data_IF_263719435540
#
_entry.id   IF_263719435540
#
_cell.length_a   1.000
_cell.length_b   1.000
_cell.length_c   1.000
_cell.angle_alpha   90.00
_cell.angle_beta   90.00
_cell.angle_gamma   90.00
#
_symmetry.space_group_name_H-M   'P 1'
#
loop_
_entity.id
_entity.type
_entity.pdbx_description
1 polymer ?
#
# COMPACT_ATOMS: atom_id res chain seq x y z
N UNK A 1 22.11 12.56 -15.04
CA UNK A 1 20.76 11.80 -15.27
C UNK A 1 19.81 12.46 -14.65
N UNK A 2 18.79 12.11 -14.72
CA UNK A 2 17.05 12.45 -14.30
C UNK A 2 17.36 12.25 -12.95
N UNK A 3 17.33 12.24 -12.40
CA UNK A 3 17.15 11.88 -10.94
C UNK A 3 15.47 10.92 -10.32
N UNK A 4 15.07 11.21 -11.41
CA UNK A 4 13.19 10.70 -11.12
C UNK A 4 12.90 9.51 -11.14
N UNK A 5 11.41 8.98 -10.09
CA UNK A 5 11.19 7.86 -10.43
C UNK A 5 9.66 7.97 -10.58
N UNK A 6 8.65 6.94 -11.02
CA UNK A 6 7.54 6.49 -11.28
C UNK A 6 6.93 6.47 -9.55
N UNK A 7 5.73 7.63 -9.85
CA UNK A 7 5.00 7.53 -8.73
C UNK A 7 3.97 6.40 -8.89
N UNK A 8 3.22 5.74 -7.96
CA UNK A 8 2.03 4.44 -8.30
C UNK A 8 1.23 4.91 -7.50
N UNK A 9 -0.13 4.93 -7.46
CA UNK A 9 -0.89 4.44 -6.97
C UNK A 9 -1.46 3.10 -6.33
N UNK A 10 -1.44 2.99 -5.09
CA UNK A 10 -1.63 2.26 -4.69
C UNK A 10 -3.23 2.44 -4.00
N UNK A 11 -4.44 1.31 -4.79
CA UNK A 11 -5.65 1.13 -4.67
C UNK A 11 -5.82 0.53 -3.42
N UNK A 12 -7.00 1.05 -2.31
CA UNK A 12 -7.19 -0.52 -0.99
C UNK A 12 -7.21 -1.58 -1.48
N UNK A 13 -6.41 -2.37 -0.60
CA UNK A 13 -5.90 -3.90 -0.81
C UNK A 13 -5.89 -4.91 0.46
N UNK A 14 -5.48 -5.78 0.65
CA UNK A 14 -4.98 -6.44 1.81
C UNK A 14 -3.89 -7.56 1.13
N UNK A 15 -3.14 -8.03 2.42
CA UNK A 15 -2.05 -9.01 2.31
C UNK A 15 -3.00 -10.11 3.41
N UNK A 16 -2.77 -11.10 2.82
CA UNK A 16 -3.15 -12.25 4.56
C UNK A 16 -1.75 -13.46 4.59
N UNK A 17 -2.11 -14.11 5.77
CA UNK A 17 -1.58 -14.97 6.58
C UNK A 17 -2.12 -16.06 5.41
N UNK A 18 -1.44 -17.26 5.36
CA UNK A 18 -1.98 -18.53 4.70
C UNK A 18 -2.91 -19.29 5.40
N UNK A 19 -3.21 -18.86 6.80
CA UNK A 19 -4.03 -19.10 7.57
C UNK A 19 -5.91 -18.55 7.16
N UNK A 20 -5.44 -17.38 7.35
CA UNK A 20 -6.52 -16.18 6.91
C UNK A 20 -7.05 -16.69 5.55
N UNK A 21 -6.28 -16.61 4.79
CA UNK A 21 -6.17 -17.12 2.92
C UNK A 21 -7.35 -18.47 3.25
N UNK A 22 -6.89 -19.33 4.18
CA UNK A 22 -8.10 -20.74 4.24
C UNK A 22 -8.75 -20.46 4.66
N UNK A 23 -9.16 -19.75 5.83
CA UNK A 23 -10.61 -19.53 6.65
C UNK A 23 -11.52 -18.96 5.45
N UNK A 24 -10.86 -17.59 4.79
CA UNK A 24 -11.73 -16.91 3.71
C UNK A 24 -12.21 -18.20 2.35
N UNK A 25 -11.06 -18.40 2.17
CA UNK A 25 -11.45 -19.40 0.63
C UNK A 25 -11.40 -20.56 0.38
N UNK A 26 -11.07 -21.38 1.96
CA UNK A 26 -11.08 -23.06 2.04
C UNK A 26 -9.71 -23.87 2.26
N UNK A 27 -10.05 -24.84 3.01
CA UNK A 27 -8.92 -25.32 3.58
C UNK A 27 -7.54 -25.64 2.54
N UNK A 28 -6.54 -25.56 2.26
CA UNK A 28 -5.53 -25.31 1.12
C UNK A 28 -5.44 -24.50 0.31
N UNK A 29 -6.45 -23.05 0.12
CA UNK A 29 -6.54 -22.84 -0.58
C UNK A 29 -5.18 -21.56 -1.05
N UNK A 30 -4.79 -21.77 -2.45
CA UNK A 30 -3.54 -20.51 -3.23
C UNK A 30 -3.88 -19.29 -3.67
N UNK A 31 -3.02 -18.28 -3.77
CA UNK A 31 -3.52 -17.29 -4.61
C UNK A 31 -3.24 -17.79 -5.99
N UNK A 32 -4.41 -16.95 -6.51
CA UNK A 32 -4.06 -17.10 -8.24
C UNK A 32 -3.48 -16.05 -8.62
N UNK A 33 -2.25 -15.94 -8.92
CA UNK A 33 -1.97 -14.86 -9.82
C UNK A 33 -2.45 -14.34 -10.86
N UNK A 34 -2.65 -12.60 -11.01
CA UNK A 34 -3.21 -12.09 -11.97
C UNK A 34 -2.57 -11.29 -12.77
N UNK A 35 -1.64 -10.57 -12.39
CA UNK A 35 -0.34 -9.44 -12.47
C UNK A 35 0.69 -9.28 -11.73
N UNK A 36 1.23 -8.93 -12.42
CA UNK A 36 2.59 -7.92 -11.68
C UNK A 36 2.44 -6.97 -11.09
N UNK A 37 2.93 -6.67 -9.80
CA UNK A 37 3.14 -5.14 -9.58
C UNK A 37 4.57 -5.21 -9.87
N UNK A 38 4.72 -3.56 -8.94
CA UNK A 38 6.30 -2.98 -9.85
C UNK A 38 6.96 -3.50 -8.85
N UNK A 39 6.78 -3.81 -7.57
CA UNK A 39 8.17 -4.54 -6.42
C UNK A 39 8.16 -5.98 -6.94
N UNK A 40 9.85 -6.06 -7.00
CA UNK A 40 9.52 -7.58 -7.49
C UNK A 40 9.24 -8.76 -6.12
N UNK A 41 8.54 -9.76 -6.75
CA UNK A 41 7.84 -10.69 -6.79
C UNK A 41 6.36 -10.41 -5.97
N UNK A 42 5.91 -9.58 -6.17
CA UNK A 42 4.49 -8.55 -5.51
C UNK A 42 3.91 -9.27 -7.25
N UNK A 43 2.59 -9.60 -6.60
CA UNK A 43 1.81 -9.57 -7.80
C UNK A 43 0.07 -9.49 -7.73
N UNK A 44 -0.90 -8.93 -7.90
CA UNK A 44 -2.34 -9.13 -7.98
C UNK A 44 -2.63 -9.99 -8.03
N UNK A 45 -4.12 -10.46 -6.89
CA UNK A 45 -4.40 -11.85 -7.10
C UNK A 45 -5.88 -11.91 -7.93
N UNK A 46 -6.39 -12.67 -8.42
CA UNK A 46 -7.83 -13.01 -8.89
C UNK A 46 -9.07 -12.89 -7.73
N UNK A 47 -8.52 -13.37 -6.39
CA UNK A 47 -8.91 -13.41 -5.45
C UNK A 47 -9.20 -11.86 -4.97
N UNK A 48 -10.75 -11.81 -4.39
CA UNK A 48 -11.08 -10.73 -3.83
C UNK A 48 -11.42 -10.38 -2.34
N UNK A 49 -12.15 -10.09 -1.29
CA UNK A 49 -12.81 -10.06 0.20
C UNK A 49 -13.25 -8.42 -0.07
N UNK A 50 -14.43 -8.77 1.13
CA UNK A 50 -15.21 -7.45 1.65
C UNK A 50 -14.44 -7.42 2.94
N UNK A 51 -14.14 -6.31 2.93
CA UNK A 51 -13.57 -5.67 4.05
C UNK A 51 -14.63 -4.94 4.97
N UNK A 52 -15.46 -5.42 6.01
CA UNK A 52 -16.31 -4.90 7.19
C UNK A 52 -15.85 -3.88 7.99
N UNK A 53 -16.36 -2.86 8.28
CA UNK A 53 -16.18 -1.75 9.04
C UNK A 53 -17.26 -1.82 9.76
N UNK A 54 -17.70 -0.57 11.11
CA UNK A 54 -18.66 -0.76 11.91
C UNK A 54 -20.03 0.06 11.40
N UNK A 55 -19.68 0.63 9.47
CA UNK A 55 -20.90 1.64 9.55
C UNK A 55 -20.95 0.91 7.95
N UNK A 56 -19.86 0.60 7.35
CA UNK A 56 -19.93 0.10 6.23
C UNK A 56 -19.55 -0.88 5.41
N UNK A 57 -19.77 -1.32 4.36
CA UNK A 57 -18.60 -2.90 3.97
C UNK A 57 -17.98 -2.24 2.51
N UNK A 58 -16.65 -2.34 1.99
CA UNK A 58 -15.85 -2.22 1.02
C UNK A 58 -15.70 -3.69 -0.18
N UNK A 59 -16.67 -4.07 -1.02
CA UNK A 59 -16.84 -5.42 -1.61
C UNK A 59 -15.42 -5.28 -2.36
N UNK A 60 -15.13 -6.09 -3.16
CA UNK A 60 -14.34 -6.45 -3.96
C UNK A 60 -12.70 -6.05 -3.62
N UNK A 61 -12.57 -6.03 -2.65
CA UNK A 61 -10.88 -5.82 -1.72
C UNK A 61 -10.58 -6.74 -2.73
N UNK A 62 -8.70 -5.86 -3.75
CA UNK A 62 -7.92 -6.64 -3.91
C UNK A 62 -7.24 -7.31 -3.07
N UNK A 63 -6.78 -8.80 -3.24
CA UNK A 63 -5.51 -9.19 -2.31
C UNK A 63 -3.98 -9.18 -3.17
N UNK A 64 -3.10 -9.19 -2.50
CA UNK A 64 -2.19 -8.64 -2.94
C UNK A 64 -0.95 -10.06 -2.31
N UNK A 65 -0.41 -10.63 -3.79
CA UNK A 65 0.56 -11.90 -3.01
C UNK A 65 1.97 -11.37 -3.24
N UNK A 66 2.65 -12.16 -2.37
CA UNK A 66 2.24 -13.72 -2.09
C UNK A 66 1.57 -13.65 -0.69
N UNK A 67 1.06 -14.80 0.34
CA UNK A 67 1.05 -14.54 1.58
C UNK A 67 2.33 -13.97 2.22
N UNK A 68 2.12 -13.09 3.29
CA UNK A 68 2.69 -12.68 4.37
C UNK A 68 2.60 -13.30 6.10
N UNK A 69 3.65 -13.20 6.94
CA UNK A 69 3.40 -13.57 8.15
C UNK A 69 2.68 -13.14 9.00
N UNK A 70 1.92 -11.70 8.23
CA UNK A 70 0.68 -11.25 9.18
C UNK A 70 -0.45 -10.68 7.79
N UNK A 71 -1.42 -10.34 8.17
CA UNK A 71 -2.90 -10.02 7.97
C UNK A 71 -2.43 -8.17 8.04
N UNK A 72 -2.85 -7.48 6.79
CA UNK A 72 -2.66 -6.18 6.75
C UNK A 72 -3.67 -5.75 5.77
N UNK A 73 -4.84 -5.15 6.23
CA UNK A 73 -5.06 -4.05 5.41
C UNK A 73 -4.67 -2.47 5.14
N UNK A 74 -4.73 -2.20 3.93
CA UNK A 74 -4.36 -0.65 3.22
C UNK A 74 -5.54 0.31 2.76
N UNK A 75 -6.04 1.04 3.43
CA UNK A 75 -6.96 1.79 3.19
C UNK A 75 -6.67 3.54 2.46
N UNK A 76 -6.82 3.75 1.95
CA UNK A 76 -7.16 5.56 2.11
C UNK A 76 -7.93 6.04 3.38
N UNK A 77 -7.84 7.44 3.78
CA UNK A 77 -8.20 8.09 5.08
C UNK A 77 -10.00 7.69 4.76
N UNK A 78 -10.33 8.47 3.18
CA UNK A 78 -11.48 8.54 2.65
C UNK A 78 -12.18 7.28 3.01
N UNK A 79 -11.81 5.64 2.64
CA UNK A 79 -12.00 4.19 2.46
C UNK A 79 -12.44 4.12 4.29
N UNK A 80 -11.29 4.40 4.96
CA UNK A 80 -11.35 4.14 5.97
C UNK A 80 -12.61 4.90 7.25
N UNK A 81 -12.30 5.84 6.97
CA UNK A 81 -13.51 6.93 7.36
C UNK A 81 -15.01 6.52 6.84
N UNK A 82 -15.11 6.15 5.21
CA UNK A 82 -16.34 5.73 5.16
C UNK A 82 -17.01 4.60 5.61
N UNK A 83 -15.91 3.37 5.87
CA UNK A 83 -16.34 2.42 6.77
C UNK A 83 -16.58 2.29 8.21
N UNK A 84 -16.14 3.30 8.71
CA UNK A 84 -15.94 3.66 10.14
C UNK A 84 -14.59 2.76 10.72
N UNK A 85 -13.63 2.56 10.25
CA UNK A 85 -12.38 1.93 11.06
C UNK A 85 -11.90 3.39 11.29
N UNK A 86 -11.29 3.11 12.52
CA UNK A 86 -10.03 3.82 12.65
C UNK A 86 -8.99 3.56 12.71
N UNK A 87 -8.24 3.83 11.56
CA UNK A 87 -6.91 3.17 11.04
C UNK A 87 -6.04 4.20 10.95
N UNK A 88 -4.43 4.30 11.91
CA UNK A 88 -3.57 5.05 11.95
C UNK A 88 -2.72 4.90 10.66
N UNK A 89 -1.88 6.26 9.98
CA UNK A 89 -1.37 6.23 9.49
C UNK A 89 0.25 5.48 9.62
N UNK A 90 0.61 4.65 8.74
CA UNK A 90 1.21 3.53 9.41
C UNK A 90 2.39 3.08 8.06
N UNK A 91 3.43 2.98 7.93
CA UNK A 91 4.54 1.69 7.23
C UNK A 91 3.49 0.65 6.93
N UNK A 92 4.05 0.13 5.65
CA UNK A 92 3.48 -1.83 5.38
C UNK A 92 4.07 -2.28 6.55
N UNK A 93 3.78 -2.77 7.37
CA UNK A 93 4.80 -3.95 8.50
C UNK A 93 4.64 -3.18 9.75
N UNK A 94 4.15 -2.07 9.58
CA UNK A 94 3.90 -1.27 11.31
C UNK A 94 2.48 -1.31 11.77
N UNK A 95 1.63 -2.28 12.06
CA UNK A 95 0.34 -2.95 12.24
C UNK A 95 -0.02 -2.89 14.02
N UNK A 96 1.24 -2.85 14.93
CA UNK A 96 0.75 -3.42 15.90
C UNK A 96 -0.10 -1.84 16.74
N UNK A 97 -1.07 -2.55 17.15
CA UNK A 97 -2.40 -1.48 17.83
C UNK A 97 -3.06 -0.32 16.72
N UNK A 98 -2.80 -1.15 15.33
CA UNK A 98 -3.83 -0.42 14.42
C UNK A 98 -5.04 -0.90 14.45
N UNK A 99 -5.55 -0.15 13.35
CA UNK A 99 -7.32 -0.43 13.29
C UNK A 99 -7.61 -1.75 13.09
N UNK A 100 -8.70 -2.16 13.62
CA UNK A 100 -9.55 -3.38 13.46
C UNK A 100 -10.74 -3.56 12.66
N UNK A 101 -10.89 -4.64 11.76
CA UNK A 101 -12.26 -4.69 10.68
C UNK A 101 -12.74 -6.88 10.93
N UNK A 102 -13.58 -6.55 10.02
CA UNK A 102 -13.84 -8.04 9.81
C UNK A 102 -13.79 -8.11 7.91
N UNK A 103 -13.12 -8.88 7.95
CA UNK A 103 -12.63 -9.39 6.20
C UNK A 103 -13.93 -10.66 5.79
N UNK A 104 -14.21 -10.65 4.80
CA UNK A 104 -15.67 -11.87 4.47
C UNK A 104 -14.86 -12.08 3.03
N UNK A 105 -14.53 -13.75 3.35
CA UNK A 105 -14.16 -14.45 1.73
C UNK A 105 -15.63 -15.01 1.49
N UNK A 106 -15.49 -16.19 0.21
CA UNK A 106 -16.32 -16.77 -0.23
C UNK A 106 -16.92 -17.64 0.57
N UNK A 107 -15.85 -18.76 1.48
CA UNK A 107 -15.93 -19.56 2.31
C UNK A 107 -15.77 -19.51 3.67
N UNK A 108 -15.78 -18.03 4.12
CA UNK A 108 -16.21 -17.87 5.92
C UNK A 108 -15.62 -16.58 6.05
N UNK A 109 -15.45 -16.15 7.48
CA UNK A 109 -14.68 -14.58 7.68
C UNK A 109 -14.38 -14.66 8.89
N UNK A 110 -13.04 -13.44 8.82
CA UNK A 110 -12.46 -13.19 9.95
C UNK A 110 -12.69 -11.72 10.49
N UNK A 111 -12.11 -12.14 11.99
CA UNK A 111 -11.68 -10.52 12.37
C UNK A 111 -10.53 -10.46 12.90
N UNK A 112 -10.19 -9.36 12.68
CA UNK A 112 -8.76 -8.77 12.83
C UNK A 112 -8.99 -7.77 14.16
N UNK A 113 -8.31 -7.40 15.50
CA UNK A 113 -8.19 -6.64 16.13
C UNK A 113 -7.12 -5.71 15.68
N UNK A 114 -6.11 -6.06 14.94
CA UNK A 114 -5.43 -4.79 14.53
C UNK A 114 -4.89 -5.49 13.40
N UNK A 115 -4.55 -4.94 12.52
CA UNK A 115 -3.67 -4.95 10.91
C UNK A 115 -4.53 -3.25 9.92
N UNK A 116 -5.49 -2.69 10.40
CA UNK A 116 -5.99 -1.82 9.74
C UNK A 116 -5.03 -0.35 9.48
N UNK A 117 -4.45 -0.10 8.53
CA UNK A 117 -3.42 1.45 8.44
C UNK A 117 -4.10 2.43 7.17
N UNK A 118 -3.85 3.19 7.03
CA UNK A 118 -3.82 4.34 6.05
C UNK A 118 -2.02 4.31 5.71
N UNK A 119 -1.84 3.71 4.37
CA UNK A 119 -0.42 3.96 3.89
C UNK A 119 0.16 5.23 4.28
N UNK A 120 1.06 5.03 4.94
CA UNK A 120 1.95 6.27 4.58
C UNK A 120 2.96 6.09 3.38
N UNK A 121 2.61 6.89 2.71
CA UNK A 121 3.58 7.26 1.39
C UNK A 121 5.08 7.14 1.82
N UNK A 122 5.70 6.38 0.57
CA UNK A 122 6.69 5.81 0.31
C UNK A 122 7.89 5.86 -0.71
N UNK A 123 8.70 5.84 -0.64
CA UNK A 123 9.74 5.50 -1.80
C UNK A 123 10.38 3.93 -1.75
N UNK A 124 10.11 3.04 -2.52
CA UNK A 124 11.40 2.09 -2.61
C UNK A 124 12.50 2.06 -3.38
N UNK A 125 13.73 2.10 -2.43
CA UNK A 125 14.95 1.94 -3.12
C UNK A 125 15.76 0.54 -3.34
N UNK A 126 16.48 0.02 -4.27
CA UNK A 126 18.16 -0.54 -4.00
C UNK A 126 18.43 0.33 -3.01
N UNK A 127 20.00 -0.69 -2.62
CA UNK A 127 20.88 0.02 -1.69
C UNK A 127 21.77 1.06 -2.80
N UNK A 128 22.03 0.61 -4.48
CA UNK A 128 22.38 1.46 -5.38
C UNK A 128 21.86 2.06 -5.28
N UNK A 129 20.42 2.42 -5.54
CA UNK A 129 19.69 3.39 -6.19
C UNK A 129 19.79 4.54 -4.78
N UNK A 130 19.42 4.51 -3.79
CA UNK A 130 19.69 5.20 -2.58
C UNK A 130 20.94 5.61 -3.03
N UNK A 131 22.55 5.03 -2.95
CA UNK A 131 23.45 5.86 -2.95
C UNK A 131 23.42 6.95 -4.14
N UNK A 132 22.91 6.20 -5.46
CA UNK A 132 22.62 7.64 -6.69
C UNK A 132 22.04 8.66 -6.27
N UNK A 133 20.81 8.42 -5.30
CA UNK A 133 19.26 9.54 -5.19
C UNK A 133 20.69 10.29 -3.78
N UNK A 134 21.13 10.07 -3.06
CA UNK A 134 22.12 10.38 -1.50
C UNK A 134 21.67 10.19 -0.68
N UNK A 135 20.21 9.42 -0.67
CA UNK A 135 19.89 9.02 0.66
C UNK A 135 19.89 7.65 1.08
N UNK A 136 19.03 7.68 2.75
CA UNK A 136 19.43 6.47 3.15
C UNK A 136 18.32 5.54 3.65
N UNK A 137 18.16 4.53 4.29
CA UNK A 137 17.08 3.79 4.60
C UNK A 137 16.41 4.56 5.89
N UNK A 138 15.11 4.84 5.65
CA UNK A 138 14.11 5.49 7.01
C UNK A 138 14.34 6.92 6.75
N UNK A 139 15.13 7.62 6.08
CA UNK A 139 15.20 8.84 5.60
C UNK A 139 14.20 9.84 5.15
N UNK A 140 13.59 10.73 6.17
CA UNK A 140 12.52 11.51 5.16
C UNK A 140 12.49 12.67 4.69
N UNK A 141 11.98 12.51 3.23
CA UNK A 141 12.50 13.21 2.58
C UNK A 141 11.26 13.84 1.75
N UNK A 142 11.35 15.06 1.17
CA UNK A 142 10.34 15.90 0.30
C UNK A 142 10.14 15.52 -1.41
N UNK A 143 9.42 15.33 -1.85
CA UNK A 143 9.11 14.81 -3.26
C UNK A 143 8.47 15.67 -3.90
N UNK A 144 8.90 16.37 -4.86
CA UNK A 144 7.83 16.99 -5.77
C UNK A 144 7.22 16.52 -6.72
N UNK A 145 6.31 16.40 -7.46
CA UNK A 145 5.59 16.09 -8.20
C UNK A 145 4.83 17.40 -9.07
N UNK A 146 4.68 16.98 -10.67
CA UNK A 146 4.74 18.04 -11.59
C UNK A 146 3.59 17.34 -12.02
N UNK A 147 2.02 18.28 -11.94
CA UNK A 147 0.96 17.79 -12.36
C UNK A 147 0.17 19.59 -13.06
N UNK A 148 -0.61 19.58 -14.12
CA UNK A 148 -1.38 20.12 -14.07
C UNK A 148 -2.26 21.38 -12.84
N UNK A 149 -2.03 22.08 -12.72
CA UNK A 149 -3.33 22.73 -11.08
C UNK A 149 -2.98 22.26 -10.48
N UNK A 150 -2.28 20.91 -9.74
CA UNK A 150 -2.23 20.56 -8.63
C UNK A 150 -0.91 19.96 -8.52
N UNK A 151 -0.13 20.46 -8.44
CA UNK A 151 1.25 20.49 -8.26
C UNK A 151 1.38 20.20 -7.09
N UNK A 152 2.49 19.56 -6.48
CA UNK A 152 2.21 19.59 -5.16
C UNK A 152 3.96 19.14 -4.52
N UNK A 153 4.41 19.66 -3.42
CA UNK A 153 5.59 18.89 -3.11
C UNK A 153 5.28 18.24 -1.52
N UNK A 154 5.50 16.95 -1.48
CA UNK A 154 4.95 16.26 -0.48
C UNK A 154 5.76 15.89 0.86
N UNK A 155 5.66 16.71 1.66
CA UNK A 155 7.26 16.03 2.70
C UNK A 155 6.26 14.57 3.65
N UNK A 156 7.26 14.21 4.53
CA UNK A 156 6.52 12.98 5.60
C UNK A 156 7.15 12.18 4.73
N UNK A 157 7.79 11.87 3.18
CA UNK A 157 8.43 10.69 2.28
C UNK A 157 9.45 10.19 3.08
N UNK A 158 8.67 8.89 3.41
CA UNK A 158 9.90 7.27 3.97
C UNK A 158 10.62 7.25 2.76
N UNK A 159 11.91 7.25 2.71
CA UNK A 159 13.12 6.41 1.98
C UNK A 159 12.94 4.79 2.29
N UNK A 160 12.51 3.73 1.99
CA UNK A 160 12.90 2.40 2.03
C UNK A 160 14.01 1.59 1.18
N UNK A 161 14.74 1.06 2.05
CA UNK A 161 16.02 0.51 1.14
C UNK A 161 15.80 -0.81 1.45
N UNK A 162 16.04 -1.87 0.36
CA UNK A 162 16.27 -3.09 -0.01
C UNK A 162 16.14 -3.78 -0.93
N UNK A 163 17.15 -4.92 -1.14
CA UNK A 163 17.67 -5.60 -1.95
C UNK A 163 16.10 -6.52 -3.17
N UNK A 164 15.31 -6.41 -2.25
CA UNK A 164 14.06 -6.76 -2.96
C UNK A 164 13.54 -5.96 -3.39
N UNK A 165 13.87 -4.59 -3.41
CA UNK A 165 12.92 -3.45 -3.60
C UNK A 165 13.22 -3.28 -5.57
N UNK A 166 12.30 -2.53 -6.48
CA UNK A 166 12.50 -1.73 -7.20
C UNK A 166 12.12 -0.43 -7.07
N UNK A 167 12.91 0.36 -7.51
CA UNK A 167 12.53 2.22 -7.80
C UNK A 167 11.38 2.27 -8.30
N UNK A 168 10.45 2.86 -7.03
CA UNK A 168 8.93 3.30 -6.93
C UNK A 168 9.00 4.26 -5.73
N UNK A 169 8.25 5.29 -5.90
CA UNK A 169 7.13 5.98 -4.67
C UNK A 169 5.94 5.34 -5.33
N UNK A 170 5.26 5.17 -3.80
CA UNK A 170 4.03 4.63 -3.42
C UNK A 170 3.05 5.67 -2.32
N UNK A 171 1.93 6.03 -3.49
CA UNK A 171 1.20 6.66 -2.79
C UNK A 171 -0.47 6.48 -3.08
N UNK A 172 -1.18 6.63 -1.35
CA UNK A 172 -2.97 5.76 -1.77
C UNK A 172 -3.81 6.37 -2.54
N UNK A 173 -4.64 6.42 -2.93
CA UNK A 173 -5.73 7.26 -3.99
C UNK A 173 -6.45 8.42 -3.67
N UNK A 174 -5.67 8.92 -2.11
CA UNK A 174 -6.13 10.13 -1.60
C UNK A 174 -5.50 11.21 -2.02
N UNK A 175 -3.89 11.05 -1.92
CA UNK A 175 -3.10 11.74 -2.20
C UNK A 175 -2.92 11.82 -3.82
N UNK A 176 -3.47 10.37 -4.79
CA UNK A 176 -3.34 10.50 -6.03
C UNK A 176 -3.98 11.24 -6.88
N UNK A 177 -5.13 11.56 -6.10
CA UNK A 177 -6.58 12.24 -6.60
C UNK A 177 -6.12 13.60 -6.27
N UNK A 178 -5.30 14.47 -4.53
CA UNK A 178 -4.87 15.54 -4.29
C UNK A 178 -3.74 16.08 -5.48
N UNK A 179 -3.15 15.34 -5.98
CA UNK A 179 -2.00 15.85 -6.96
C UNK A 179 -2.45 15.47 -8.74
N UNK A 180 -4.22 15.14 -8.93
CA UNK A 180 -4.28 14.47 -10.38
C UNK A 180 -3.34 14.02 -10.79
N UNK A 181 -2.70 12.78 -10.04
CA UNK A 181 -1.61 11.93 -10.35
C UNK A 181 -1.91 11.04 -11.79
N UNK A 182 -1.40 11.11 -12.84
CA UNK A 182 -1.35 10.08 -14.36
C UNK A 182 -1.08 9.45 -13.97
N UNK A 183 -0.82 8.19 -14.76
CA UNK A 183 -0.41 6.73 -14.56
C UNK A 183 1.49 6.86 -14.73
N UNK A 184 1.70 8.16 -15.30
CA UNK A 184 3.17 8.32 -16.17
C UNK A 184 3.75 9.55 -15.32
N UNK A 185 3.29 9.53 -14.14
CA UNK A 185 3.39 10.89 -13.09
C UNK A 185 5.09 10.54 -12.23
N UNK A 186 5.97 10.99 -12.74
CA UNK A 186 7.58 11.04 -11.92
C UNK A 186 7.29 12.17 -10.75
N UNK A 187 8.54 11.32 -9.83
CA UNK A 187 8.35 12.42 -8.62
C UNK A 187 10.12 12.98 -8.60
N UNK A 188 10.67 13.79 -8.20
CA UNK A 188 11.83 14.00 -7.74
C UNK A 188 11.87 14.26 -6.22
N UNK A 189 13.20 13.85 -5.67
CA UNK A 189 13.37 14.35 -4.26
C UNK A 189 14.21 16.04 -4.29
N UNK A 190 13.68 16.73 -3.14
CA UNK A 190 13.70 18.26 -3.04
C UNK A 190 14.52 18.66 -2.23
N UNK A 191 14.91 19.48 -1.64
CA UNK A 191 15.49 19.77 -0.60
C UNK A 191 14.85 21.52 -0.14
N UNK A 192 13.90 21.82 0.97
CA UNK A 192 12.96 22.64 1.17
C UNK A 192 14.21 23.48 2.47
#
# INVERSE_FOLDING_TARGET
MSKKFIVETSARHVHLTQEHLEALFGKGATLTHKKDLSQPGQFACEERVTIVGPKRELAGVSILGPVRPATQVELSATDARSIGVDAPIRESGDIAGSGACKIVGPKGEIEISEGVIVAKRHIHLTPADAEELGVKDKEIVWVKLDTDGRKAIFGDVVVRVSEKFARAMHIDTDESNAVSAPRSLEGEIVKI
#
